data_IF_834861328464
#
_entry.id   IF_834861328464
#
_cell.length_a   1.000
_cell.length_b   1.000
_cell.length_c   1.000
_cell.angle_alpha   90.00
_cell.angle_beta   90.00
_cell.angle_gamma   90.00
#
_symmetry.space_group_name_H-M   'P 1'
#
loop_
_entity.id
_entity.type
_entity.pdbx_description
1 polymer ?
#
# COMPACT_ATOMS: atom_id res chain seq x y z
N UNK A 1 -1.02 -14.95 16.69
CA UNK A 1 -0.99 -13.77 16.33
C UNK A 1 0.47 -13.38 15.80
N UNK A 2 2.15 -13.82 16.10
CA UNK A 2 3.32 -13.45 15.41
C UNK A 2 3.31 -13.87 14.08
N UNK A 3 2.38 -14.79 13.79
CA UNK A 3 2.24 -15.13 12.21
C UNK A 3 1.51 -13.72 11.15
N UNK A 4 0.79 -13.79 11.87
CA UNK A 4 -0.20 -12.27 11.37
C UNK A 4 0.44 -10.98 11.02
N UNK A 5 1.63 -10.67 11.25
CA UNK A 5 2.81 -9.78 11.35
C UNK A 5 3.00 -9.67 10.29
N UNK A 6 3.08 -8.42 10.06
CA UNK A 6 4.46 -7.80 8.46
C UNK A 6 5.85 -8.28 8.63
N UNK A 7 5.87 -8.31 10.08
CA UNK A 7 7.40 -8.35 10.63
C UNK A 7 7.80 -9.37 11.38
N UNK A 8 8.77 -9.86 11.94
CA UNK A 8 9.22 -11.17 12.25
C UNK A 8 9.82 -10.14 13.58
N UNK A 9 9.29 -10.31 14.77
CA UNK A 9 9.20 -9.66 16.11
C UNK A 9 10.09 -10.91 17.49
N UNK A 10 10.99 -10.32 17.75
CA UNK A 10 11.72 -11.19 19.29
C UNK A 10 10.87 -10.28 20.27
N UNK A 11 10.47 -11.36 21.01
CA UNK A 11 9.67 -10.78 22.48
C UNK A 11 11.08 -9.87 23.39
N UNK A 12 12.33 -10.69 23.06
CA UNK A 12 13.51 -9.68 23.86
C UNK A 12 13.67 -8.24 23.45
N UNK A 13 13.33 -8.01 22.07
CA UNK A 13 14.02 -6.70 21.89
C UNK A 13 12.86 -5.68 22.27
N UNK A 14 13.95 -4.74 22.97
CA UNK A 14 13.57 -3.42 23.30
C UNK A 14 13.45 -2.21 22.20
N UNK A 15 12.43 -1.38 22.67
CA UNK A 15 12.25 -0.21 21.70
C UNK A 15 13.96 0.24 21.43
N UNK A 16 14.10 1.11 20.71
CA UNK A 16 15.31 1.82 20.46
C UNK A 16 15.31 3.39 20.19
N UNK A 17 15.93 3.97 21.08
CA UNK A 17 16.22 5.59 20.92
C UNK A 17 16.89 5.70 19.80
N UNK A 18 16.06 6.23 18.80
CA UNK A 18 17.18 6.95 17.32
C UNK A 18 16.05 8.30 17.13
N UNK A 19 16.52 9.21 16.93
CA UNK A 19 15.98 10.26 16.37
C UNK A 19 16.53 10.52 14.48
N UNK A 20 15.19 9.93 13.94
CA UNK A 20 15.26 10.03 12.56
C UNK A 20 14.05 10.36 11.67
N UNK A 21 13.70 10.58 10.53
CA UNK A 21 12.99 11.34 9.50
C UNK A 21 12.76 9.44 8.93
N UNK A 22 11.25 8.98 8.88
CA UNK A 22 11.45 7.66 7.65
C UNK A 22 11.44 7.86 6.09
N UNK A 23 12.00 7.01 5.85
CA UNK A 23 12.04 7.10 4.36
C UNK A 23 11.02 5.76 3.74
N UNK A 24 11.04 6.69 2.28
CA UNK A 24 9.26 5.75 1.99
C UNK A 24 9.89 4.97 1.12
N UNK A 25 9.43 4.10 0.57
CA UNK A 25 9.65 3.04 -0.32
C UNK A 25 9.03 2.95 -1.80
N UNK A 26 9.40 2.77 -2.91
CA UNK A 26 9.06 2.98 -3.82
C UNK A 26 7.33 2.30 -3.94
N UNK A 27 7.50 0.97 -3.31
CA UNK A 27 5.47 0.94 -2.80
C UNK A 27 4.79 1.38 -1.77
N UNK A 28 5.43 2.42 -1.31
CA UNK A 28 4.37 3.59 -0.82
C UNK A 28 3.53 4.50 -1.69
N UNK A 29 4.33 4.55 -3.09
CA UNK A 29 4.09 5.73 -3.70
C UNK A 29 2.03 6.08 -4.07
N UNK A 30 2.16 4.68 -4.41
CA UNK A 30 0.44 4.37 -4.26
C UNK A 30 0.03 3.64 -3.47
N UNK A 31 -0.10 3.43 -2.10
CA UNK A 31 -0.13 2.83 -0.94
C UNK A 31 -1.01 3.84 -0.39
N UNK A 32 -2.42 3.76 -0.33
CA UNK A 32 -3.26 4.51 0.16
C UNK A 32 -3.08 4.88 1.83
N UNK A 33 -2.24 3.94 3.00
CA UNK A 33 -2.24 4.54 4.17
C UNK A 33 -1.15 5.36 4.51
N UNK A 34 -0.05 5.46 3.46
CA UNK A 34 1.05 6.84 3.79
C UNK A 34 0.55 7.92 2.80
N UNK A 35 -0.71 7.64 1.73
CA UNK A 35 -0.71 8.57 1.46
C UNK A 35 -1.55 9.99 1.57
N UNK A 36 -1.19 10.81 2.08
CA UNK A 36 -2.09 12.29 3.29
C UNK A 36 -2.47 13.15 2.34
N UNK A 37 -2.35 13.38 0.76
CA UNK A 37 -1.87 14.61 -0.05
C UNK A 37 -2.33 13.92 -0.74
N UNK A 38 -3.11 14.99 -1.98
CA UNK A 38 -3.85 14.98 -2.87
C UNK A 38 -2.78 15.08 -4.33
N UNK A 39 -1.46 15.28 -3.84
CA UNK A 39 -0.19 15.24 -4.68
C UNK A 39 1.16 14.76 -4.34
N UNK A 40 1.83 14.29 -4.82
CA UNK A 40 3.07 13.85 -3.92
C UNK A 40 4.02 15.00 -2.85
N UNK A 41 3.91 16.31 -3.93
CA UNK A 41 4.20 17.50 -2.68
C UNK A 41 3.30 17.94 -1.27
N UNK A 42 2.18 17.68 -1.36
CA UNK A 42 1.08 17.74 -0.15
C UNK A 42 1.41 16.23 0.67
N UNK A 43 2.03 14.99 -0.03
CA UNK A 43 2.15 14.01 0.83
C UNK A 43 3.53 14.40 1.71
N UNK A 44 4.47 14.81 0.92
CA UNK A 44 5.94 14.76 1.31
C UNK A 44 5.69 16.06 2.23
N UNK A 45 5.19 16.96 2.57
CA UNK A 45 4.45 17.79 3.68
C UNK A 45 3.93 17.28 4.93
N UNK A 46 3.28 16.55 4.80
CA UNK A 46 2.35 16.02 5.32
C UNK A 46 3.35 15.08 6.44
N UNK A 47 4.32 14.48 6.00
CA UNK A 47 5.28 13.55 6.46
C UNK A 47 6.31 14.22 7.16
N UNK A 48 6.91 15.26 6.34
CA UNK A 48 7.93 16.34 7.00
C UNK A 48 7.42 17.24 8.19
N UNK A 49 6.44 17.55 7.98
CA UNK A 49 5.34 17.91 9.45
C UNK A 49 5.69 17.06 10.93
N UNK A 50 5.84 15.60 10.63
CA UNK A 50 5.40 14.93 11.95
C UNK A 50 7.04 15.15 12.48
N UNK A 51 8.12 15.58 11.52
CA UNK A 51 9.46 15.77 11.99
C UNK A 51 10.14 14.33 12.31
N UNK A 52 11.02 14.73 13.77
CA UNK A 52 12.05 13.27 13.72
C UNK A 52 10.58 12.24 14.98
N UNK A 53 11.17 10.70 14.36
CA UNK A 53 10.53 10.18 15.14
C UNK A 53 11.78 9.69 16.51
N UNK A 54 11.54 9.68 17.76
CA UNK A 54 12.40 10.10 18.67
C UNK A 54 12.81 8.40 19.08
N UNK A 55 12.01 7.22 18.56
CA UNK A 55 12.72 5.99 18.73
C UNK A 55 11.59 4.69 17.80
N UNK A 56 12.17 3.91 17.47
CA UNK A 56 11.21 2.92 16.96
C UNK A 56 11.21 1.32 17.27
N UNK A 57 10.58 0.40 17.31
CA UNK A 57 10.53 -1.13 17.94
C UNK A 57 11.65 -1.50 16.66
N UNK A 58 12.60 -2.31 16.88
CA UNK A 58 13.52 -3.08 16.09
C UNK A 58 12.81 -4.47 16.22
N UNK A 59 12.70 -4.58 14.99
CA UNK A 59 12.67 -6.39 13.94
C UNK A 59 13.28 -6.92 13.84
N UNK A 60 13.36 -8.54 13.91
CA UNK A 60 14.34 -9.43 13.10
C UNK A 60 14.20 -9.27 11.84
N UNK A 61 13.21 -9.03 11.05
CA UNK A 61 13.25 -8.71 9.60
C UNK A 61 11.60 -8.23 9.49
N UNK A 62 11.43 -8.02 7.81
CA UNK A 62 10.47 -7.76 7.27
C UNK A 62 10.00 -9.69 7.41
N UNK A 63 8.59 -9.52 7.58
CA UNK A 63 8.24 -11.30 6.76
C UNK A 63 8.38 -10.80 5.51
N UNK A 64 8.26 -12.49 4.68
CA UNK A 64 8.48 -12.36 3.13
C UNK A 64 7.37 -12.10 2.29
N UNK A 65 6.42 -12.31 2.95
CA UNK A 65 4.94 -11.60 2.24
C UNK A 65 4.55 -10.25 2.64
N UNK A 66 5.46 -9.49 3.25
CA UNK A 66 5.17 -8.02 3.22
C UNK A 66 5.10 -7.41 2.48
N UNK A 67 4.72 -6.24 2.39
CA UNK A 67 4.99 -4.85 1.60
C UNK A 67 5.69 -3.57 2.50
N UNK A 68 6.46 -3.70 2.53
CA UNK A 68 7.33 -2.75 3.43
C UNK A 68 7.35 -1.18 2.82
N UNK A 69 6.52 0.16 3.35
CA UNK A 69 6.07 0.98 2.91
C UNK A 69 7.34 2.02 3.11
N UNK A 70 7.76 2.29 4.53
CA UNK A 70 8.85 3.07 5.13
C UNK A 70 9.47 2.39 5.67
N UNK A 71 10.87 3.05 6.09
CA UNK A 71 12.30 2.18 6.63
C UNK A 71 12.66 3.25 7.42
N UNK A 72 13.56 3.17 8.26
CA UNK A 72 15.02 3.74 8.79
C UNK A 72 15.92 4.42 8.17
N UNK A 73 16.44 5.21 7.78
CA UNK A 73 17.02 5.66 6.74
C UNK A 73 18.76 4.77 6.58
N UNK A 74 18.82 4.29 8.09
CA UNK A 74 20.20 3.88 8.13
C UNK A 74 20.16 2.42 8.83
N UNK A 75 19.37 2.42 9.82
CA UNK A 75 19.24 1.10 10.83
C UNK A 75 19.02 0.00 10.23
N UNK A 76 19.69 -0.90 10.20
CA UNK A 76 18.92 -2.14 9.51
C UNK A 76 18.53 -3.46 10.58
N UNK A 77 17.95 -4.65 9.96
CA UNK A 77 17.10 -5.23 10.84
C UNK A 77 18.07 -6.07 11.91
N UNK A 78 17.89 -6.85 12.58
CA UNK A 78 18.53 -7.54 13.48
C UNK A 78 19.57 -8.46 13.11
N UNK A 79 18.68 -9.41 12.22
CA UNK A 79 19.50 -10.21 10.97
C UNK A 79 20.29 -9.38 9.57
N UNK A 80 20.35 -8.09 9.72
CA UNK A 80 21.12 -7.39 8.91
C UNK A 80 21.05 -7.26 7.60
N UNK A 81 19.73 -8.08 6.90
CA UNK A 81 19.30 -7.91 5.53
C UNK A 81 19.17 -7.06 5.18
N UNK A 82 18.27 -5.96 5.82
CA UNK A 82 17.86 -4.84 5.09
C UNK A 82 17.31 -4.08 6.08
N UNK A 83 17.22 -2.74 5.29
CA UNK A 83 16.63 -1.45 6.58
C UNK A 83 15.50 -1.87 7.16
N UNK A 84 15.74 -1.24 8.57
CA UNK A 84 14.76 -1.64 9.67
C UNK A 84 13.19 -1.02 9.19
N UNK A 85 12.51 -1.48 8.76
CA UNK A 85 10.67 -1.76 8.18
C UNK A 85 10.30 -0.71 9.52
N UNK A 86 9.70 0.58 9.21
CA UNK A 86 8.86 1.52 10.01
C UNK A 86 7.37 1.18 10.09
N UNK A 87 7.12 1.02 9.11
CA UNK A 87 5.79 1.23 8.14
C UNK A 87 5.65 -0.31 7.51
N UNK A 88 4.98 -1.60 7.94
CA UNK A 88 4.47 -2.59 6.82
C UNK A 88 3.45 -3.13 6.76
N UNK A 89 2.88 -3.51 5.71
CA UNK A 89 1.42 -4.40 5.22
C UNK A 89 1.99 -5.68 5.02
N UNK A 90 0.82 -6.15 5.46
CA UNK A 90 0.52 -7.63 4.54
C UNK A 90 -0.98 -8.07 4.79
N UNK A 91 -1.32 -9.25 3.93
CA UNK A 91 -2.47 -9.63 3.98
C UNK A 91 -2.35 -10.81 4.91
N UNK A 92 -3.34 -11.29 5.46
CA UNK A 92 -3.35 -12.37 6.49
C UNK A 92 -5.05 -12.86 6.39
N UNK A 93 -5.09 -13.83 5.33
CA UNK A 93 -6.11 -14.72 5.69
C UNK A 93 -7.24 -13.58 4.53
N UNK A 94 -8.65 -13.44 5.29
CA UNK A 94 -8.92 -12.58 4.94
C UNK A 94 -8.97 -10.69 4.91
N UNK A 95 -8.09 -10.41 5.90
CA UNK A 95 -8.03 -9.46 6.16
C UNK A 95 -6.81 -8.78 6.08
N UNK A 96 -6.23 -7.54 6.21
CA UNK A 96 -4.79 -6.92 6.25
C UNK A 96 -4.77 -6.29 7.47
N UNK A 97 -3.33 -6.59 7.89
CA UNK A 97 -2.22 -6.29 8.66
C UNK A 97 -1.38 -5.28 8.72
N UNK A 98 -1.55 -3.77 9.80
CA UNK A 98 -0.73 -3.30 9.23
C UNK A 98 0.27 -3.08 10.43
N UNK A 99 1.66 -3.00 10.40
CA UNK A 99 2.63 -2.21 11.31
C UNK A 99 3.04 -1.24 11.63
N UNK A 100 3.33 -0.73 12.41
CA UNK A 100 3.80 0.90 12.63
C UNK A 100 4.78 0.46 13.50
N UNK A 101 6.14 0.61 13.67
CA UNK A 101 6.99 0.73 14.49
C UNK A 101 7.69 1.95 15.67
N UNK A 102 6.06 2.57 15.64
CA UNK A 102 6.58 3.95 16.80
C UNK A 102 5.31 4.37 16.91
N UNK A 103 4.95 5.02 18.26
CA UNK A 103 3.29 5.79 18.14
C UNK A 103 3.25 7.01 18.27
N UNK A 104 4.52 7.86 17.60
CA UNK A 104 3.97 9.23 17.35
C UNK A 104 3.28 9.72 16.03
N UNK A 105 2.47 9.25 15.49
CA UNK A 105 1.16 9.35 15.02
C UNK A 105 0.86 10.98 14.81
N UNK A 106 0.13 10.93 16.11
CA UNK A 106 -0.06 12.27 16.95
C UNK A 106 0.79 13.37 16.33
N UNK A 107 1.90 13.69 15.89
CA UNK A 107 2.76 14.42 15.36
C UNK A 107 2.04 14.96 13.88
N UNK A 108 1.46 14.18 13.09
CA UNK A 108 0.91 14.93 12.19
C UNK A 108 0.07 16.27 12.37
N UNK A 109 -0.48 16.48 13.95
CA UNK A 109 -0.98 17.55 13.89
C UNK A 109 -0.34 18.67 14.47
N UNK A 110 0.97 18.51 14.08
CA UNK A 110 1.93 20.02 14.42
C UNK A 110 1.75 21.12 14.32
N UNK A 111 1.48 21.63 12.65
CA UNK A 111 1.57 22.64 11.75
C UNK A 111 0.44 22.79 11.14
N UNK A 112 -0.44 21.90 10.85
CA UNK A 112 -1.52 21.87 9.65
C UNK A 112 -2.64 21.44 10.81
N UNK A 113 -2.90 21.37 12.04
CA UNK A 113 -4.17 21.16 12.87
C UNK A 113 -4.18 19.81 12.92
N UNK A 114 -5.35 18.68 12.78
CA UNK A 114 -5.67 18.07 12.20
C UNK A 114 -6.05 17.35 11.06
N UNK A 115 -5.68 17.98 10.33
CA UNK A 115 -6.05 17.56 9.17
C UNK A 115 -5.72 15.98 8.12
N UNK A 116 -3.97 16.19 8.66
CA UNK A 116 -3.28 14.85 8.12
C UNK A 116 -3.92 14.17 8.98
N UNK A 117 -3.75 14.14 10.16
CA UNK A 117 -3.92 12.71 11.16
C UNK A 117 -5.55 12.48 11.27
N UNK A 118 -6.44 13.21 10.86
CA UNK A 118 -7.63 12.50 10.75
C UNK A 118 -7.59 11.78 9.19
N UNK A 119 -7.00 12.43 8.13
CA UNK A 119 -6.45 11.87 7.14
C UNK A 119 -6.05 10.43 7.18
N UNK A 120 -5.12 9.99 7.66
CA UNK A 120 -4.55 8.86 8.14
C UNK A 120 -5.22 8.18 8.97
N UNK A 121 -5.16 8.38 9.75
CA UNK A 121 -6.71 7.32 10.41
C UNK A 121 -7.46 6.76 10.15
N UNK A 122 -8.18 7.82 9.52
CA UNK A 122 -9.31 7.63 8.30
C UNK A 122 -9.47 6.67 7.74
N UNK A 123 -8.25 6.59 6.98
CA UNK A 123 -8.07 5.52 5.48
C UNK A 123 -7.53 4.40 6.78
N UNK A 124 -7.01 4.54 7.35
CA UNK A 124 -6.67 3.28 8.02
C UNK A 124 -7.85 2.34 8.89
N UNK A 125 -8.77 3.03 8.97
CA UNK A 125 -10.42 2.67 9.75
C UNK A 125 -10.73 2.13 8.21
N UNK A 126 -11.05 2.90 7.01
CA UNK A 126 -11.54 2.75 6.14
C UNK A 126 -11.23 1.70 5.40
N UNK A 127 -10.09 1.36 5.45
CA UNK A 127 -9.78 0.03 4.70
C UNK A 127 -9.49 -1.05 5.45
N UNK A 128 -9.34 -1.24 6.54
CA UNK A 128 -8.96 -1.89 7.37
C UNK A 128 -10.37 -2.69 8.12
N UNK A 129 -11.84 -1.79 8.34
CA UNK A 129 -12.61 -1.77 8.94
C UNK A 129 -13.72 -2.15 7.57
N UNK A 130 -13.20 -1.00 7.00
CA UNK A 130 -15.32 -0.53 5.92
C UNK A 130 -15.72 -2.02 4.84
N UNK A 131 -14.14 -2.02 4.31
CA UNK A 131 -14.14 -3.41 3.25
C UNK A 131 -14.38 -4.54 3.88
N UNK A 132 -14.65 -5.10 4.93
CA UNK A 132 -14.93 -5.94 5.37
C UNK A 132 -16.89 -5.78 6.10
N UNK A 133 -17.11 -4.53 6.19
CA UNK A 133 -18.60 -4.40 6.78
C UNK A 133 -19.19 -4.24 5.55
N UNK A 134 -18.77 -4.06 4.57
CA UNK A 134 -19.45 -3.97 3.00
C UNK A 134 -19.16 -5.32 2.53
N UNK A 135 -19.22 -6.33 2.94
CA UNK A 135 -18.90 -7.53 2.07
C UNK A 135 -18.41 -7.66 0.86
N UNK A 136 -17.29 -6.23 0.63
CA UNK A 136 -16.96 -5.86 -0.38
C UNK A 136 -15.32 -6.74 -0.49
N UNK A 137 -15.29 -7.74 -0.39
CA UNK A 137 -14.34 -8.72 -0.28
C UNK A 137 -13.71 -8.97 -1.86
N UNK A 138 -12.87 -8.07 -2.71
CA UNK A 138 -12.95 -7.88 -4.08
C UNK A 138 -11.45 -9.06 -4.02
N UNK A 139 -11.51 -10.03 -4.43
CA UNK A 139 -10.42 -11.21 -4.89
C UNK A 139 -9.21 -10.23 -6.14
N UNK A 140 -9.86 -9.46 -6.66
CA UNK A 140 -9.40 -8.87 -7.58
C UNK A 140 -9.75 -7.30 -7.62
N UNK A 141 -8.69 -6.36 -7.34
CA UNK A 141 -8.90 -5.00 -7.04
C UNK A 141 -7.86 -4.32 -8.36
N UNK A 142 -9.08 -3.84 -8.94
CA UNK A 142 -7.99 -3.12 -10.44
C UNK A 142 -8.01 -1.78 -10.21
N UNK A 143 -7.17 -1.18 -10.38
CA UNK A 143 -6.81 0.17 -10.30
C UNK A 143 -6.24 0.51 -11.77
N UNK A 144 -6.08 2.16 -11.96
CA UNK A 144 -5.79 2.99 -12.73
C UNK A 144 -4.49 3.92 -12.33
N UNK A 145 -3.25 4.31 -13.45
CA UNK A 145 -2.50 4.79 -12.79
C UNK A 145 -3.31 6.56 -12.45
N UNK A 146 -3.97 7.21 -13.07
CA UNK A 146 -4.93 8.45 -13.60
C UNK A 146 -6.44 7.92 -13.12
N UNK A 147 -7.46 8.54 -12.38
CA UNK A 147 -8.85 8.72 -12.25
C UNK A 147 -9.82 9.13 -13.28
N UNK A 148 -8.71 9.89 -14.55
CA UNK A 148 -9.48 10.51 -15.77
C UNK A 148 -8.37 10.88 -16.67
N UNK A 149 -8.85 10.27 -17.72
CA UNK A 149 -8.30 10.42 -18.68
C UNK A 149 -8.40 11.19 -19.82
N UNK A 150 -7.36 11.65 -20.91
CA UNK A 150 -8.12 12.58 -22.04
C UNK A 150 -7.89 11.44 -23.26
N UNK A 151 -8.95 11.22 -24.42
CA UNK A 151 -9.22 10.80 -25.64
C UNK A 151 -7.39 10.75 -26.41
N UNK A 152 -6.79 9.66 -26.39
CA UNK A 152 -5.80 9.50 -26.92
C UNK A 152 -4.38 9.24 -25.82
N UNK A 153 -4.84 9.29 -24.61
CA UNK A 153 -3.90 8.83 -23.57
C UNK A 153 -3.79 7.55 -22.92
N UNK A 154 -2.60 6.90 -22.97
CA UNK A 154 -2.30 5.45 -22.78
C UNK A 154 -2.70 5.09 -21.31
N UNK A 155 -3.44 4.23 -20.59
CA UNK A 155 -4.12 3.75 -19.51
C UNK A 155 -3.02 2.42 -18.96
N UNK A 156 -2.52 2.96 -17.74
CA UNK A 156 -2.19 1.61 -16.99
C UNK A 156 -2.94 1.08 -16.05
N UNK A 157 -2.88 -0.21 -16.00
CA UNK A 157 -3.80 -1.08 -14.84
C UNK A 157 -3.09 -1.89 -14.33
N UNK A 158 -2.89 -1.67 -13.09
CA UNK A 158 -2.71 -2.77 -12.08
C UNK A 158 -3.77 -3.10 -11.21
N UNK A 159 -3.60 -4.61 -11.04
CA UNK A 159 -4.71 -5.57 -10.40
C UNK A 159 -3.68 -6.34 -9.88
N UNK A 160 -4.82 -6.14 -8.40
CA UNK A 160 -4.19 -6.83 -6.95
C UNK A 160 -4.76 -8.12 -7.30
N UNK A 161 -4.13 -9.22 -7.18
CA UNK A 161 -5.20 -10.42 -7.48
C UNK A 161 -4.99 -11.57 -6.50
N UNK A 162 -6.02 -12.21 -5.47
CA UNK A 162 -5.91 -12.95 -4.56
C UNK A 162 -5.97 -14.32 -4.89
N UNK A 163 -5.55 -15.43 -4.56
CA UNK A 163 -6.89 -16.76 -4.12
C UNK A 163 -7.52 -16.38 -3.31
N UNK A 164 -8.41 -17.39 -3.42
CA UNK A 164 -9.56 -17.99 -2.10
C UNK A 164 -9.12 -18.40 -0.74
N UNK A 165 -7.64 -18.03 -0.87
CA UNK A 165 -7.04 -18.07 0.96
C UNK A 165 -6.63 -16.63 1.47
N UNK A 166 -7.16 -15.50 -0.16
CA UNK A 166 -6.08 -14.35 0.32
C UNK A 166 -5.08 -14.46 0.57
N UNK A 167 -4.19 -15.13 -0.27
CA UNK A 167 -2.88 -15.45 -0.68
C UNK A 167 -2.14 -14.79 -1.78
N UNK A 168 -1.64 -13.71 -2.57
CA UNK A 168 -1.02 -13.82 -3.72
C UNK A 168 -1.29 -14.88 -4.92
N UNK A 169 -2.01 -14.37 -5.42
CA UNK A 169 -1.88 -15.30 -7.00
C UNK A 169 -1.00 -15.54 -7.79
N UNK A 170 -0.54 -16.81 -7.52
CA UNK A 170 1.02 -17.39 -8.39
C UNK A 170 0.08 -18.08 -9.53
N UNK A 171 0.21 -16.99 -10.70
CA UNK A 171 -0.22 -17.35 -11.97
C UNK A 171 0.45 -15.99 -13.09
N UNK A 172 1.15 -16.57 -13.94
CA UNK A 172 1.61 -15.50 -14.95
C UNK A 172 1.16 -14.16 -15.07
N UNK A 173 -0.30 -14.85 -15.61
CA UNK A 173 -1.03 -13.32 -15.78
C UNK A 173 -2.62 -13.26 -15.47
N UNK A 174 -3.50 -12.43 -15.59
CA UNK A 174 -4.80 -12.20 -16.04
C UNK A 174 -5.57 -12.04 -16.66
N UNK A 175 -6.85 -12.77 -17.19
CA UNK A 175 -7.25 -11.78 -18.11
C UNK A 175 -8.24 -11.14 -17.88
N UNK A 176 -8.50 -9.98 -18.45
CA UNK A 176 -9.43 -9.01 -18.28
C UNK A 176 -10.00 -8.46 -19.62
N UNK A 177 -11.48 -8.31 -19.44
CA UNK A 177 -12.03 -7.91 -20.48
C UNK A 177 -12.63 -6.28 -19.67
N UNK A 178 -12.61 -5.48 -21.21
CA UNK A 178 -12.69 -4.10 -21.12
C UNK A 178 -14.36 -4.28 -21.71
N UNK A 179 -14.99 -3.25 -20.77
CA UNK A 179 -16.46 -2.93 -21.24
C UNK A 179 -16.58 -0.99 -21.36
N UNK A 180 -17.31 -1.33 -22.49
CA UNK A 180 -17.83 0.42 -22.75
C UNK A 180 -18.99 0.26 -22.04
N UNK A 181 -18.92 1.45 -20.96
CA UNK A 181 -20.39 2.11 -20.30
C UNK A 181 -21.24 2.52 -21.26
N UNK A 182 -22.46 2.43 -21.39
CA UNK A 182 -23.21 2.83 -22.41
C UNK A 182 -24.95 3.26 -21.91
N UNK A 183 -25.67 4.33 -22.18
CA UNK A 183 -26.71 4.34 -21.39
C UNK A 183 -27.90 2.83 -21.77
N UNK A 184 -27.47 2.40 -22.77
CA UNK A 184 -28.16 1.08 -23.10
C UNK A 184 -27.51 -0.09 -22.33
N UNK A 185 -26.36 -0.09 -21.37
CA UNK A 185 -25.66 -1.43 -20.93
C UNK A 185 -24.43 -0.94 -21.14
N UNK A 186 -23.31 -2.24 -20.64
CA UNK A 186 -22.30 -2.47 -21.03
C UNK A 186 -22.17 -3.17 -22.47
N UNK A 187 -21.32 -2.64 -22.83
CA UNK A 187 -20.53 -3.83 -23.90
C UNK A 187 -19.14 -4.10 -24.33
N UNK A 188 -18.92 -5.17 -24.48
CA UNK A 188 -17.38 -5.41 -24.39
C UNK A 188 -16.79 -4.97 -25.78
N UNK A 189 -15.64 -4.08 -25.07
CA UNK A 189 -15.27 -3.83 -26.03
C UNK A 189 -14.02 -4.64 -26.74
N UNK A 190 -12.91 -5.62 -25.43
CA UNK A 190 -11.25 -5.99 -26.07
C UNK A 190 -11.76 -7.00 -24.86
N UNK A 191 -10.53 -7.60 -25.56
CA UNK A 191 -9.97 -9.07 -23.63
C UNK A 191 -8.51 -8.87 -24.09
N UNK A 192 -8.20 -8.19 -22.54
CA UNK A 192 -6.53 -8.11 -22.51
C UNK A 192 -6.32 -9.17 -21.45
N UNK A 193 -4.68 -9.40 -21.96
CA UNK A 193 -4.33 -10.20 -20.52
C UNK A 193 -3.14 -9.05 -20.12
N UNK A 194 -3.50 -9.37 -18.57
CA UNK A 194 -2.72 -8.42 -17.94
C UNK A 194 -1.34 -9.27 -16.94
N UNK A 195 -0.21 -9.17 -17.49
CA UNK A 195 0.97 -10.12 -16.90
C UNK A 195 1.50 -9.53 -15.32
N UNK A 196 1.76 -10.38 -14.89
CA UNK A 196 2.87 -10.28 -13.57
C UNK A 196 3.51 -9.60 -13.93
N UNK A 197 3.59 -8.68 -13.04
CA UNK A 197 4.92 -7.23 -12.89
C UNK A 197 5.96 -7.90 -12.38
N UNK A 198 7.14 -7.45 -12.59
CA UNK A 198 8.69 -7.96 -12.70
C UNK A 198 8.66 -8.38 -10.53
N UNK A 199 8.17 -7.54 -9.99
CA UNK A 199 8.10 -7.61 -8.75
C UNK A 199 7.20 -8.60 -7.97
N UNK A 200 6.71 -9.78 -9.02
CA UNK A 200 6.30 -10.30 -8.57
C UNK A 200 5.14 -10.51 -7.70
N UNK A 201 4.36 -9.21 -7.28
CA UNK A 201 3.27 -9.21 -6.61
C UNK A 201 2.11 -8.19 -7.37
N UNK A 202 1.95 -7.77 -7.93
CA UNK A 202 1.01 -7.58 -9.05
C UNK A 202 1.09 -7.30 -10.46
N UNK A 203 0.04 -7.76 -10.80
CA UNK A 203 -0.48 -8.12 -12.42
C UNK A 203 -0.57 -5.96 -12.82
N UNK A 204 0.29 -6.02 -14.03
CA UNK A 204 0.14 -4.61 -14.91
C UNK A 204 0.41 -4.96 -16.26
N UNK A 205 -0.42 -3.80 -16.79
CA UNK A 205 -0.42 -3.88 -18.39
C UNK A 205 -0.78 -2.37 -18.90
N UNK A 206 -0.16 -1.87 -19.74
CA UNK A 206 -0.71 -0.38 -20.44
C UNK A 206 -1.41 -0.83 -21.51
N UNK A 207 -2.95 -0.14 -21.31
CA UNK A 207 -3.42 -0.22 -22.55
C UNK A 207 -3.49 0.81 -23.59
N UNK A 208 -3.58 0.82 -25.13
CA UNK A 208 -3.38 1.70 -25.83
C UNK A 208 -4.47 2.48 -26.02
N UNK A 209 -4.37 3.89 -26.48
CA UNK A 209 -5.73 4.75 -26.42
C UNK A 209 -6.41 4.29 -27.20
N UNK A 210 -7.70 4.50 -26.29
CA UNK A 210 -8.65 4.14 -26.63
C UNK A 210 -9.28 4.89 -27.71
N UNK A 211 -9.76 4.44 -29.05
CA UNK A 211 -10.74 5.82 -29.91
C UNK A 211 -12.23 6.03 -29.08
N UNK A 212 -12.78 7.15 -29.75
CA UNK A 212 -13.61 7.53 -29.27
C UNK A 212 -15.15 6.80 -29.59
#
# INVERSE_FOLDING_TARGET
LADMLPVIVDRSMRPKASKFQMSFTPQASNNPFVNLGDSPNQNELAWNNMGNIPWYQPVLRAHPLATVLATHPTDKTVDNTDLQPIIATRRFGKGEVIYIGFNETWRLRRKYGERFYRQFWGQMIYRLGLGRALGQQKRFSPSTDLTTYQTGERVTVTVEAYNSNYENLDVDGLQARLLRQTAAGSQPLDEIRIPLARDNVVFETSIPPLEP
#
